data_IF_256570712956
#
_entry.id   IF_256570712956
#
_cell.length_a   1.000
_cell.length_b   1.000
_cell.length_c   1.000
_cell.angle_alpha   90.00
_cell.angle_beta   90.00
_cell.angle_gamma   90.00
#
_symmetry.space_group_name_H-M   'P 1'
#
loop_
_entity.id
_entity.type
_entity.pdbx_description
1 polymer ?
#
# COMPACT_ATOMS: atom_id res chain seq x y z
N UNK A 1 9.84 -6.87 -40.92
CA UNK A 1 9.61 -7.20 -39.74
C UNK A 1 10.23 -8.55 -40.14
N UNK A 2 10.64 -9.09 -38.83
CA UNK A 2 11.46 -9.76 -38.46
C UNK A 2 10.67 -11.24 -37.70
N UNK A 3 10.52 -12.12 -38.64
CA UNK A 3 9.06 -13.07 -38.47
C UNK A 3 9.68 -14.16 -37.53
N UNK A 4 11.12 -14.12 -36.85
CA UNK A 4 11.96 -15.07 -35.93
C UNK A 4 11.01 -14.35 -34.59
N UNK A 5 10.11 -13.21 -34.26
CA UNK A 5 10.78 -12.35 -32.83
C UNK A 5 8.77 -12.18 -33.04
N UNK A 6 9.12 -12.85 -31.63
CA UNK A 6 7.27 -12.68 -30.89
C UNK A 6 7.03 -11.59 -29.79
N UNK A 7 7.02 -11.05 -30.11
CA UNK A 7 6.47 -9.89 -28.97
C UNK A 7 5.11 -10.07 -28.13
N UNK A 8 5.15 -10.62 -26.78
CA UNK A 8 3.78 -10.60 -25.90
C UNK A 8 3.80 -8.89 -25.26
N UNK A 9 3.13 -8.38 -25.14
CA UNK A 9 2.78 -6.99 -24.42
C UNK A 9 2.56 -7.81 -22.99
N UNK A 10 2.57 -7.37 -21.75
CA UNK A 10 2.01 -7.72 -20.77
C UNK A 10 1.77 -6.22 -20.41
N UNK A 11 0.12 -6.61 -19.58
CA UNK A 11 -0.44 -5.27 -19.03
C UNK A 11 -0.52 -5.54 -17.50
N UNK A 12 -0.38 -4.56 -16.83
CA UNK A 12 -0.85 -4.78 -15.48
C UNK A 12 -2.00 -5.23 -15.13
N UNK A 13 -2.30 -6.13 -14.39
CA UNK A 13 -4.16 -6.67 -13.98
C UNK A 13 -4.86 -4.81 -13.69
N UNK A 14 -5.75 -5.10 -14.21
CA UNK A 14 -6.90 -3.92 -13.52
C UNK A 14 -7.73 -5.05 -12.22
N UNK A 15 -8.62 -4.20 -11.99
CA UNK A 15 -9.86 -5.18 -10.99
C UNK A 15 -10.66 -5.63 -11.59
N UNK A 16 -10.67 -6.04 -12.88
CA UNK A 16 -11.87 -6.73 -13.67
C UNK A 16 -10.84 -7.65 -13.59
N UNK A 17 -9.63 -8.12 -14.10
CA UNK A 17 -9.02 -8.91 -14.78
C UNK A 17 -8.58 -9.63 -13.48
N UNK A 18 -8.55 -9.11 -12.22
CA UNK A 18 -8.34 -9.83 -10.96
C UNK A 18 -9.52 -10.54 -10.82
N UNK A 19 -10.59 -9.65 -10.40
CA UNK A 19 -12.05 -10.42 -10.30
C UNK A 19 -12.70 -11.61 -10.97
N UNK A 20 -11.80 -11.74 -12.57
CA UNK A 20 -12.38 -12.85 -13.36
C UNK A 20 -10.98 -14.41 -12.59
N UNK A 21 -10.20 -13.66 -12.49
CA UNK A 21 -8.97 -14.74 -11.67
C UNK A 21 -9.67 -15.49 -10.93
N UNK A 22 -10.38 -14.56 -9.67
CA UNK A 22 -11.19 -14.49 -8.56
C UNK A 22 -12.47 -15.27 -8.71
N UNK A 23 -12.54 -15.03 -9.65
CA UNK A 23 -14.60 -16.02 -10.03
C UNK A 23 -13.85 -17.28 -10.41
N UNK A 24 -13.47 -17.34 -11.50
CA UNK A 24 -12.93 -18.26 -11.93
C UNK A 24 -12.37 -20.04 -11.48
N UNK A 25 -11.66 -19.19 -10.37
CA UNK A 25 -11.20 -19.82 -9.26
C UNK A 25 -12.55 -21.15 -8.73
N UNK A 26 -13.33 -19.80 -7.85
CA UNK A 26 -14.12 -20.46 -7.11
C UNK A 26 -15.35 -20.89 -7.89
N UNK A 27 -15.36 -20.53 -8.89
CA UNK A 27 -16.32 -21.31 -9.71
C UNK A 27 -15.87 -22.95 -10.53
N UNK A 28 -14.45 -22.90 -10.47
CA UNK A 28 -14.09 -24.09 -11.46
C UNK A 28 -14.36 -25.16 -9.92
N UNK A 29 -13.97 -24.60 -8.47
CA UNK A 29 -14.29 -25.59 -7.90
C UNK A 29 -16.04 -25.79 -7.04
N UNK A 30 -16.56 -25.22 -7.74
CA UNK A 30 -17.89 -25.27 -7.37
C UNK A 30 -18.04 -24.75 -5.96
N UNK A 31 -17.43 -23.94 -5.61
CA UNK A 31 -17.63 -23.34 -4.12
C UNK A 31 -18.19 -22.00 -4.50
N UNK A 32 -19.68 -21.63 -3.65
CA UNK A 32 -19.95 -20.30 -3.68
C UNK A 32 -19.35 -19.62 -2.72
N UNK A 33 -19.37 -18.16 -3.58
CA UNK A 33 -18.53 -16.96 -3.09
C UNK A 33 -19.58 -15.97 -3.12
N UNK A 34 -19.55 -15.01 -2.36
CA UNK A 34 -20.32 -13.34 -2.42
C UNK A 34 -19.40 -12.78 -2.76
N UNK A 35 -19.65 -11.75 -3.76
CA UNK A 35 -18.94 -10.19 -4.07
C UNK A 35 -18.33 -9.86 -3.23
N UNK A 36 -18.60 -9.48 -2.26
CA UNK A 36 -17.39 -8.92 -1.03
C UNK A 36 -16.72 -9.93 -0.67
N UNK A 37 -16.76 -11.34 -0.34
CA UNK A 37 -15.29 -11.98 -0.29
C UNK A 37 -14.86 -12.17 -1.93
N UNK A 38 -14.56 -11.73 -2.38
CA UNK A 38 -14.29 -11.68 -3.80
C UNK A 38 -13.51 -10.11 -3.40
N UNK A 39 -13.87 -9.12 -3.66
CA UNK A 39 -13.62 -7.86 -3.36
C UNK A 39 -12.55 -7.65 -1.99
N UNK A 40 -12.88 -8.62 -1.17
CA UNK A 40 -11.33 -8.35 -0.14
C UNK A 40 -10.45 -9.46 -0.38
N UNK A 41 -10.60 -10.28 -1.27
CA UNK A 41 -9.38 -10.62 -1.71
C UNK A 41 -8.70 -10.03 -2.79
N UNK A 42 -8.97 -9.32 -3.67
CA UNK A 42 -8.75 -8.53 -4.56
C UNK A 42 -8.13 -6.87 -3.96
N UNK A 43 -8.61 -6.59 -2.82
CA UNK A 43 -8.07 -5.50 -2.17
C UNK A 43 -6.84 -5.76 -1.38
N UNK A 44 -6.79 -6.95 -0.89
CA UNK A 44 -6.24 -7.92 -0.17
C UNK A 44 -4.54 -8.09 -1.35
N UNK A 45 -4.46 -8.16 -2.04
CA UNK A 45 -3.85 -8.66 -3.48
C UNK A 45 -3.08 -7.37 -3.80
N UNK A 46 -3.96 -6.21 -3.25
CA UNK A 46 -3.20 -4.39 -3.95
C UNK A 46 -2.95 -4.58 -5.48
N UNK A 47 -3.49 -5.22 -6.12
CA UNK A 47 -3.89 -5.12 -7.78
C UNK A 47 -2.64 -6.12 -8.19
N UNK A 48 -2.05 -6.76 -7.46
CA UNK A 48 -0.90 -7.79 -8.27
C UNK A 48 -1.35 -9.23 -8.30
N UNK A 49 -0.93 -9.53 -9.45
CA UNK A 49 -2.16 -11.00 -9.58
C UNK A 49 -1.34 -12.25 -8.75
N UNK A 50 0.29 -11.81 -8.44
CA UNK A 50 0.62 -12.69 -7.36
C UNK A 50 0.13 -13.33 -6.30
N UNK A 51 0.13 -11.89 -5.77
CA UNK A 51 -0.58 -11.68 -4.21
C UNK A 51 -2.04 -12.36 -4.05
N UNK A 52 -2.59 -12.02 -5.14
CA UNK A 52 -4.02 -12.55 -5.40
C UNK A 52 -3.93 -14.18 -5.24
N UNK A 53 -2.89 -14.75 -6.34
CA UNK A 53 -3.37 -16.18 -6.04
C UNK A 53 -2.42 -16.72 -4.76
N UNK A 54 -1.66 -16.00 -4.48
CA UNK A 54 -1.24 -16.86 -3.02
C UNK A 54 -2.44 -16.33 -1.90
N UNK A 55 -3.55 -15.65 -1.65
CA UNK A 55 -4.51 -15.99 -1.13
C UNK A 55 -5.21 -16.74 -1.48
N UNK A 56 -5.59 -17.04 -2.87
CA UNK A 56 -6.50 -17.70 -3.22
C UNK A 56 -5.78 -19.24 -2.50
N UNK A 57 -4.50 -19.28 -2.98
CA UNK A 57 -3.80 -21.09 -2.67
C UNK A 57 -4.04 -20.92 -0.81
N UNK A 58 -4.07 -19.97 -0.09
CA UNK A 58 -4.53 -20.46 1.08
C UNK A 58 -5.60 -20.49 1.34
N UNK A 59 -6.59 -19.98 0.58
CA UNK A 59 -8.22 -20.45 0.72
C UNK A 59 -8.53 -21.91 0.50
N UNK A 60 -7.50 -21.96 -1.12
CA UNK A 60 -7.95 -23.78 -1.06
C UNK A 60 -7.17 -24.58 -0.10
N UNK A 61 -6.46 -24.38 0.55
CA UNK A 61 -5.65 -25.23 1.34
C UNK A 61 -6.65 -25.24 2.50
N UNK A 62 -7.34 -24.62 3.05
CA UNK A 62 -8.66 -24.43 4.10
C UNK A 62 -9.45 -25.19 3.66
N UNK A 63 -9.60 -25.06 2.26
CA UNK A 63 -10.88 -25.51 1.64
C UNK A 63 -10.94 -27.42 1.28
N UNK A 64 -9.66 -27.51 1.70
CA UNK A 64 -9.93 -29.55 1.75
C UNK A 64 -10.70 -29.99 2.64
N UNK A 65 -11.17 -29.68 3.55
CA UNK A 65 -12.32 -30.23 4.42
C UNK A 65 -13.42 -29.34 4.56
N UNK A 66 -13.47 -28.43 4.57
CA UNK A 66 -14.94 -27.22 3.98
C UNK A 66 -15.32 -27.31 2.73
N UNK A 67 -17.00 -26.92 2.49
CA UNK A 67 -17.56 -26.98 1.22
C UNK A 67 -18.10 -25.17 0.92
N UNK A 68 -17.79 -24.34 1.66
CA UNK A 68 -18.45 -23.10 1.81
C UNK A 68 -17.69 -22.35 2.79
N UNK A 69 -17.17 -21.06 2.15
CA UNK A 69 -16.18 -20.44 2.51
C UNK A 69 -17.24 -19.02 2.90
N UNK A 70 -16.88 -18.54 4.20
CA UNK A 70 -17.76 -17.33 4.86
C UNK A 70 -16.72 -16.05 4.68
N UNK A 71 -17.29 -14.83 4.93
CA UNK A 71 -16.49 -13.36 5.04
C UNK A 71 -15.48 -13.57 6.26
N UNK A 72 -15.99 -14.12 7.64
CA UNK A 72 -14.72 -14.44 8.36
C UNK A 72 -13.45 -15.55 8.19
N UNK A 73 -13.89 -16.39 7.34
CA UNK A 73 -12.73 -17.24 7.33
C UNK A 73 -11.82 -16.62 6.43
N UNK A 74 -12.30 -15.91 5.42
CA UNK A 74 -11.67 -15.38 4.52
C UNK A 74 -10.58 -13.73 4.99
N UNK A 75 -11.39 -13.33 6.36
CA UNK A 75 -10.49 -12.28 6.99
C UNK A 75 -9.85 -13.01 8.27
N UNK A 76 -9.97 -13.91 8.55
CA UNK A 76 -8.78 -14.90 9.02
C UNK A 76 -7.57 -15.31 8.77
N UNK A 77 -7.76 -15.78 7.41
CA UNK A 77 -6.82 -17.19 6.48
C UNK A 77 -6.29 -15.87 5.98
N UNK A 78 -6.64 -14.89 5.61
CA UNK A 78 -5.82 -13.59 4.57
C UNK A 78 -5.57 -12.52 5.32
N UNK A 79 -4.77 -12.51 6.52
CA UNK A 79 -4.34 -11.75 7.47
C UNK A 79 -4.28 -10.98 6.69
N UNK A 80 -4.39 -9.18 7.26
CA UNK A 80 -3.95 -8.36 6.31
C UNK A 80 -2.32 -8.52 6.35
N UNK A 81 -1.68 -8.57 5.40
CA UNK A 81 0.12 -9.10 5.14
C UNK A 81 0.32 -7.39 6.48
N UNK A 82 1.26 -8.00 7.38
CA UNK A 82 1.70 -6.74 7.93
C UNK A 82 2.34 -5.67 6.74
N UNK A 83 2.62 -5.83 5.81
CA UNK A 83 3.10 -5.09 4.92
C UNK A 83 1.70 -4.52 4.48
N UNK A 84 0.61 -4.34 4.44
CA UNK A 84 -0.30 -3.24 4.15
C UNK A 84 -0.83 -2.60 4.88
N UNK A 85 -0.36 -2.90 6.25
CA UNK A 85 -0.84 -1.94 7.98
C UNK A 85 0.68 -0.89 7.42
N UNK A 86 1.68 -1.70 7.15
CA UNK A 86 2.91 -0.70 7.29
C UNK A 86 2.36 0.51 6.26
N UNK A 87 1.59 0.38 4.88
CA UNK A 87 2.01 0.83 3.52
C UNK A 87 0.48 1.84 4.05
N UNK A 88 -0.71 1.62 4.95
CA UNK A 88 -1.47 2.13 5.18
C UNK A 88 -0.89 2.86 5.89
N UNK A 89 -0.29 3.04 7.31
CA UNK A 89 0.29 3.79 8.11
C UNK A 89 1.00 4.70 7.22
N UNK A 90 2.09 4.57 6.47
CA UNK A 90 3.22 5.50 5.91
C UNK A 90 2.21 6.31 5.49
N UNK A 91 0.95 5.87 5.12
CA UNK A 91 -0.10 6.70 3.48
C UNK A 91 -0.69 7.90 4.71
N UNK A 92 -1.47 7.29 5.67
CA UNK A 92 -1.80 8.48 6.33
C UNK A 92 -1.00 9.13 7.22
N UNK A 93 0.42 9.22 7.54
CA UNK A 93 1.09 9.95 8.05
C UNK A 93 1.52 10.87 7.37
N UNK A 94 1.81 10.51 5.65
CA UNK A 94 2.24 11.63 4.19
C UNK A 94 0.59 12.51 4.38
N UNK A 95 -0.42 11.88 4.47
CA UNK A 95 -1.65 12.37 4.57
C UNK A 95 -2.10 13.46 5.77
N UNK A 96 -1.15 13.30 6.77
CA UNK A 96 -1.60 14.19 7.75
C UNK A 96 -2.98 14.02 8.86
N UNK A 97 -3.19 12.77 8.50
CA UNK A 97 -4.13 12.09 8.64
C UNK A 97 -4.23 11.54 10.27
N UNK A 98 -4.02 12.42 11.42
CA UNK A 98 -3.49 12.04 13.03
C UNK A 98 -4.67 10.74 13.08
N UNK A 99 -5.78 11.23 13.18
CA UNK A 99 -6.79 10.34 13.81
C UNK A 99 -6.44 8.63 13.58
N UNK A 100 -6.54 8.58 11.93
CA UNK A 100 -6.43 7.55 11.01
C UNK A 100 -4.66 6.76 11.61
N UNK A 101 -3.78 7.74 11.48
CA UNK A 101 -2.66 7.39 12.22
C UNK A 101 -2.54 6.84 13.58
N UNK A 102 -3.30 7.25 14.38
CA UNK A 102 -2.89 6.63 15.81
C UNK A 102 -3.93 5.31 16.27
N UNK A 103 -4.86 5.34 14.92
CA UNK A 103 -5.63 4.30 15.61
C UNK A 103 -5.30 2.87 14.79
N UNK A 104 -3.87 3.01 13.53
CA UNK A 104 -3.43 2.00 13.25
C UNK A 104 -1.98 1.58 13.85
N UNK A 105 -1.96 2.66 14.86
CA UNK A 105 -0.50 2.26 16.02
C UNK A 105 -0.73 1.54 17.10
N UNK A 106 -2.48 2.05 17.50
CA UNK A 106 -2.72 0.98 18.29
C UNK A 106 -3.66 0.01 18.39
N UNK A 107 -4.16 -0.28 17.14
CA UNK A 107 -4.95 -1.38 16.23
C UNK A 107 -3.85 -2.88 16.13
N UNK A 108 -2.55 -2.07 16.37
CA UNK A 108 -1.26 -3.13 15.44
C UNK A 108 -0.44 -2.93 16.42
N UNK A 109 0.57 -4.68 16.52
CA UNK A 109 1.58 -4.63 16.94
C UNK A 109 2.69 -5.19 16.72
N UNK A 110 3.20 -4.13 16.03
CA UNK A 110 4.68 -2.90 15.62
C UNK A 110 5.86 -3.90 16.21
N UNK A 111 6.83 -4.52 15.77
CA UNK A 111 7.77 -4.93 16.04
C UNK A 111 9.22 -4.26 15.89
N UNK A 112 10.43 -4.15 16.86
CA UNK A 112 11.61 -3.36 16.18
C UNK A 112 11.96 -3.82 14.52
N UNK A 113 11.65 -5.28 14.46
CA UNK A 113 12.30 -5.52 12.82
C UNK A 113 11.16 -5.20 11.98
N UNK A 114 10.16 -4.89 11.97
CA UNK A 114 8.90 -3.62 11.64
C UNK A 114 9.67 -2.64 11.24
N UNK A 115 10.33 -1.73 12.00
CA UNK A 115 10.56 -0.44 11.91
C UNK A 115 11.48 0.08 10.91
N UNK A 116 12.31 -0.63 10.27
CA UNK A 116 13.38 -1.01 8.95
C UNK A 116 12.50 -1.00 8.25
N UNK A 117 11.37 -2.07 8.16
CA UNK A 117 10.61 -2.26 6.39
C UNK A 117 9.82 -0.78 6.77
N UNK A 118 8.64 -0.37 7.58
CA UNK A 118 8.17 0.89 7.87
C UNK A 118 9.01 2.10 7.16
N UNK A 119 9.78 2.40 8.07
CA UNK A 119 10.61 3.57 7.47
C UNK A 119 11.22 3.39 5.93
N UNK A 120 11.43 1.90 5.85
CA UNK A 120 11.90 1.80 3.63
C UNK A 120 10.69 2.24 2.84
N UNK A 121 9.33 1.36 3.48
CA UNK A 121 8.41 2.33 2.75
C UNK A 121 7.77 3.67 2.78
N UNK A 122 8.37 4.26 3.69
CA UNK A 122 8.56 5.64 3.62
C UNK A 122 8.93 6.63 2.79
N UNK A 123 10.29 5.89 3.36
CA UNK A 123 11.58 6.36 1.72
C UNK A 123 11.23 6.36 0.51
N UNK A 124 10.16 5.18 0.00
CA UNK A 124 9.89 4.89 -1.09
C UNK A 124 8.56 5.54 -1.88
N UNK A 125 7.82 5.88 -0.43
CA UNK A 125 6.39 6.74 -0.61
C UNK A 125 7.02 8.26 -0.97
N UNK A 126 8.11 8.53 -0.12
CA UNK A 126 8.50 10.29 -0.53
C UNK A 126 9.16 10.29 -1.44
N UNK A 127 10.05 9.44 -2.14
CA UNK A 127 10.19 9.26 -3.43
C UNK A 127 10.10 9.69 -4.51
N UNK A 128 8.22 8.61 -4.31
CA UNK A 128 7.28 8.63 -5.61
C UNK A 128 6.46 10.23 -5.47
N UNK A 129 6.07 10.70 -4.16
CA UNK A 129 5.53 11.90 -4.09
C UNK A 129 6.79 12.58 -4.80
N UNK A 130 8.08 12.71 -4.62
CA UNK A 130 9.11 13.58 -5.24
C UNK A 130 9.17 13.77 -6.84
N UNK A 131 8.73 12.79 -7.21
CA UNK A 131 8.71 12.26 -8.55
C UNK A 131 7.31 12.85 -9.33
N UNK A 132 6.38 12.73 -8.38
CA UNK A 132 4.66 13.16 -8.92
C UNK A 132 4.85 15.06 -8.71
N UNK A 133 5.62 15.38 -7.44
CA UNK A 133 6.10 16.88 -7.70
C UNK A 133 7.02 17.35 -8.81
N UNK A 134 7.71 16.78 -9.52
CA UNK A 134 8.62 17.14 -10.41
C UNK A 134 8.01 17.23 -11.96
N UNK A 135 6.94 16.01 -11.77
CA UNK A 135 6.33 15.91 -13.55
C UNK A 135 4.70 16.87 -13.30
N UNK A 136 4.22 17.67 -12.08
CA UNK A 136 3.40 18.78 -12.09
C UNK A 136 3.79 19.45 -12.51
N UNK A 137 5.37 20.28 -12.49
CA UNK A 137 6.00 21.56 -12.99
C UNK A 137 5.58 21.56 -14.61
N UNK A 138 5.39 20.22 -15.39
CA UNK A 138 4.82 20.63 -16.79
C UNK A 138 3.87 20.40 -17.12
N UNK A 139 2.66 19.98 -15.78
CA UNK A 139 1.19 19.82 -16.17
C UNK A 139 0.53 20.14 -14.98
N UNK A 140 -0.79 21.12 -15.63
CA UNK A 140 -2.08 21.88 -14.24
C UNK A 140 -2.63 20.65 -13.78
N UNK A 141 -2.73 19.60 -14.31
CA UNK A 141 -4.04 18.88 -13.28
C UNK A 141 -2.87 17.56 -12.80
N UNK A 142 -3.26 17.37 -11.75
CA UNK A 142 -3.12 16.60 -10.96
C UNK A 142 -3.78 15.14 -11.24
N UNK A 143 -5.18 14.90 -12.02
CA UNK A 143 -5.35 13.88 -12.27
C UNK A 143 -4.75 13.22 -13.46
N UNK A 144 -4.19 14.34 -14.38
CA UNK A 144 -3.44 13.70 -15.33
C UNK A 144 -2.37 13.27 -15.02
N UNK A 145 -1.48 13.78 -13.97
CA UNK A 145 0.04 12.79 -13.55
C UNK A 145 -0.02 12.23 -13.25
N UNK A 146 -1.83 11.77 -11.98
CA UNK A 146 -1.50 10.61 -11.38
C UNK A 146 -2.18 9.61 -12.44
N UNK A 147 -2.59 9.62 -13.25
CA UNK A 147 -2.97 8.74 -14.57
C UNK A 147 -1.64 8.17 -15.20
N UNK A 148 -0.88 9.33 -15.36
CA UNK A 148 0.20 8.21 -16.76
C UNK A 148 1.31 7.68 -15.01
N UNK A 149 1.58 7.91 -13.57
CA UNK A 149 2.49 7.31 -13.18
C UNK A 149 2.34 5.57 -13.04
N UNK A 150 3.80 5.65 -13.46
CA UNK A 150 4.03 4.21 -13.43
C UNK A 150 4.77 3.63 -12.40
N UNK A 151 4.85 2.39 -11.11
CA UNK A 151 3.23 1.96 -11.43
C UNK A 151 2.04 2.74 -11.05
N UNK A 152 0.46 2.58 -11.51
CA UNK A 152 -0.54 3.03 -11.64
C UNK A 152 -0.76 3.20 -10.03
N UNK A 153 -1.53 4.32 -9.71
CA UNK A 153 -1.55 4.44 -8.55
C UNK A 153 -3.19 3.63 -8.15
N UNK A 154 -3.69 3.33 -7.05
CA UNK A 154 -5.38 2.29 -7.46
C UNK A 154 -6.00 3.12 -7.04
N UNK A 155 -7.04 3.22 -7.78
CA UNK A 155 -8.15 3.68 -8.10
C UNK A 155 -8.69 4.64 -6.37
N UNK A 156 -8.26 3.67 -5.39
CA UNK A 156 -9.02 3.74 -4.05
C UNK A 156 -7.92 4.67 -3.33
N UNK A 157 -6.86 4.86 -3.73
CA UNK A 157 -5.66 6.10 -2.83
C UNK A 157 -5.82 6.72 -3.34
N UNK A 158 -5.91 7.19 -4.58
CA UNK A 158 -6.17 8.66 -5.16
C UNK A 158 -6.33 9.80 -4.70
N UNK A 159 -7.48 9.82 -3.83
CA UNK A 159 -7.58 11.01 -2.88
C UNK A 159 -6.78 10.92 -2.00
N UNK A 160 -6.01 9.90 -1.35
CA UNK A 160 -5.31 10.09 -0.44
C UNK A 160 -3.70 10.29 -0.99
N UNK A 161 -3.12 9.95 -2.16
CA UNK A 161 -2.52 10.87 -2.48
C UNK A 161 -2.77 11.94 -2.97
N UNK A 162 -3.67 12.48 -3.65
CA UNK A 162 -3.99 13.90 -3.78
C UNK A 162 -3.91 14.54 -2.49
N UNK A 163 -4.44 14.40 -1.41
CA UNK A 163 -3.95 15.20 0.21
C UNK A 163 -2.36 14.93 0.24
N UNK A 164 -2.07 13.80 0.21
CA UNK A 164 -0.67 14.31 -0.15
C UNK A 164 0.55 15.11 -0.65
N UNK A 165 -0.18 15.20 -1.89
CA UNK A 165 0.49 16.11 -2.82
C UNK A 165 0.29 17.77 -2.37
N UNK A 166 -0.81 17.28 -1.52
CA UNK A 166 -1.23 18.87 -1.08
C UNK A 166 0.03 19.92 -0.13
N UNK A 167 0.06 18.83 0.77
CA UNK A 167 0.58 18.81 2.21
C UNK A 167 2.61 18.71 1.85
N UNK A 168 3.08 18.02 0.56
CA UNK A 168 4.26 18.08 0.45
C UNK A 168 4.73 18.76 -0.98
N UNK A 169 5.22 19.82 -1.05
CA UNK A 169 5.87 20.71 -2.08
C UNK A 169 6.98 19.75 -2.12
N UNK A 170 7.46 20.57 -3.20
CA UNK A 170 9.14 19.61 -3.35
C UNK A 170 9.80 19.63 -2.70
N UNK A 171 10.21 20.68 -1.96
CA UNK A 171 11.37 21.48 -1.36
C UNK A 171 10.88 20.26 0.08
N UNK A 172 10.09 20.64 0.65
CA UNK A 172 9.08 19.72 1.70
C UNK A 172 9.70 18.81 1.24
N UNK A 173 9.25 18.17 0.35
CA UNK A 173 9.66 16.25 0.45
C UNK A 173 11.12 15.66 0.42
N UNK A 174 11.45 16.90 -0.18
CA UNK A 174 12.93 16.99 -0.29
C UNK A 174 14.12 16.92 1.40
N UNK A 175 13.16 17.58 2.15
CA UNK A 175 13.51 17.83 3.14
C UNK A 175 13.11 16.45 4.44
N UNK A 176 11.98 15.97 4.05
CA UNK A 176 11.68 14.89 4.26
C UNK A 176 12.15 13.64 3.83
N UNK A 177 12.70 13.20 2.74
CA UNK A 177 13.41 12.36 2.32
C UNK A 177 14.69 12.69 3.09
N UNK A 178 15.63 13.95 3.59
CA UNK A 178 16.49 13.48 4.34
C UNK A 178 16.20 13.27 5.71
N UNK A 179 15.53 13.53 6.72
CA UNK A 179 14.52 13.25 7.84
C UNK A 179 14.74 11.51 7.77
N UNK A 180 14.17 10.98 6.76
CA UNK A 180 14.22 9.95 6.89
C UNK A 180 15.29 8.99 7.00
N UNK A 181 15.97 9.38 6.22
CA UNK A 181 17.32 8.60 6.05
C UNK A 181 18.24 8.73 7.79
N UNK A 182 17.61 10.12 8.06
CA UNK A 182 18.30 10.53 9.34
C UNK A 182 17.48 9.29 10.63
N UNK A 183 16.42 9.30 10.55
CA UNK A 183 15.71 8.10 10.98
C UNK A 183 15.94 6.88 10.68
N UNK A 184 16.48 6.08 9.56
CA UNK A 184 16.58 5.59 9.67
C UNK A 184 18.06 4.53 9.84
N UNK A 185 19.09 5.60 9.91
CA UNK A 185 20.51 5.38 10.56
C UNK A 185 20.28 5.35 12.19
N UNK A 186 19.58 6.02 12.50
CA UNK A 186 19.25 6.31 14.03
C UNK A 186 18.64 5.08 14.22
N UNK A 187 17.48 3.92 13.87
CA UNK A 187 17.12 3.36 13.54
C UNK A 187 18.23 1.87 13.96
N UNK A 188 18.88 1.70 12.86
CA UNK A 188 20.09 1.02 12.98
C UNK A 188 20.79 0.90 13.78
N UNK A 189 21.31 2.74 14.23
CA UNK A 189 21.97 1.97 15.39
C UNK A 189 22.05 1.74 16.47
N UNK A 190 20.51 2.06 16.90
CA UNK A 190 19.71 1.33 17.98
C UNK A 190 18.50 0.40 18.40
N UNK A 191 18.79 -0.73 17.20
CA UNK A 191 18.10 -1.75 17.10
C UNK A 191 16.49 -1.64 18.02
N UNK A 192 17.10 -1.87 19.73
CA UNK A 192 16.64 -2.34 20.67
C UNK A 192 15.14 -1.33 21.13
N UNK A 193 15.85 0.04 20.39
CA UNK A 193 14.62 1.53 20.90
C UNK A 193 13.89 1.61 19.19
N UNK A 194 14.38 0.85 18.15
CA UNK A 194 14.06 1.46 16.93
C UNK A 194 12.86 1.61 16.71
N UNK A 195 11.39 1.41 17.11
CA UNK A 195 10.27 1.72 16.97
C UNK A 195 9.85 2.29 18.29
N UNK A 196 10.78 3.09 19.01
CA UNK A 196 10.06 4.44 19.66
C UNK A 196 10.39 5.07 18.63
N UNK A 197 11.83 5.25 18.38
CA UNK A 197 12.68 6.02 17.27
C UNK A 197 12.02 6.22 16.00
N UNK A 198 10.90 5.08 15.49
CA UNK A 198 9.88 5.65 14.29
C UNK A 198 8.89 6.00 14.68
N UNK A 199 8.14 5.54 15.85
CA UNK A 199 6.78 6.46 15.91
C UNK A 199 6.93 7.51 16.63
N UNK A 200 7.65 8.21 17.44
CA UNK A 200 8.33 9.84 17.32
C UNK A 200 7.95 9.98 15.88
N UNK A 201 9.25 9.51 15.18
CA UNK A 201 9.19 10.12 14.06
C UNK A 201 7.91 10.70 12.99
N UNK A 202 6.94 9.12 12.99
CA UNK A 202 5.82 9.19 12.62
C UNK A 202 4.33 10.37 13.28
N UNK A 203 4.68 10.36 14.41
CA UNK A 203 3.67 10.88 15.47
C UNK A 203 4.13 12.33 14.83
N UNK A 204 5.47 12.67 15.25
CA UNK A 204 6.14 14.47 14.59
C UNK A 204 5.51 14.89 13.43
N UNK A 205 5.68 13.96 12.23
CA UNK A 205 5.40 13.98 10.60
C UNK A 205 3.96 14.32 10.47
N UNK A 206 3.41 13.05 11.11
CA UNK A 206 1.39 13.05 11.36
C UNK A 206 1.25 14.19 11.68
N UNK A 207 1.62 15.24 12.55
CA UNK A 207 0.95 16.07 12.64
C UNK A 207 0.61 16.83 11.98
N UNK A 208 -0.84 17.80 11.96
CA UNK A 208 -0.98 18.79 11.30
C UNK A 208 -0.28 19.96 11.48
N UNK A 209 0.20 20.74 10.90
CA UNK A 209 0.78 22.28 11.15
C UNK A 209 -0.25 22.99 11.62
N UNK A 210 -0.99 23.21 12.26
CA UNK A 210 -1.77 24.17 12.70
C UNK A 210 -0.90 25.78 12.72
N UNK A 211 -0.72 26.18 11.58
CA UNK A 211 -0.39 27.87 10.75
C UNK A 211 -2.04 28.55 11.54
N UNK A 212 -2.04 28.48 12.89
CA UNK A 212 -2.93 29.66 13.31
C UNK A 212 -1.73 30.92 13.09
N UNK A 213 -1.64 31.80 12.13
CA UNK A 213 -1.66 33.26 12.38
C UNK A 213 -2.37 33.72 12.03
#
# INVERSE_FOLDING_TARGET
>A
KDKKLICVPFYSDNYQSLFYIGDKFFKKKNIPVSQEILNTLINRANGDRQNLQNEIDKIDSFLINKKKVILEDVLKLTNMSENNNFSELVDYCLAKNEKKLLSIINENHFSSEDAIIIIRTFLYKAKRLLKINSEMKSKENIDEVIAFLKPPIFWKDKDLVKQQIRNYSAQKTELLIKSINKTELEIKKNYNNSLNILLDFMLNEGKQINNKI
#
